data_IF_888601883095
#
_entry.id   IF_888601883095
#
_cell.length_a   1.000
_cell.length_b   1.000
_cell.length_c   1.000
_cell.angle_alpha   90.00
_cell.angle_beta   90.00
_cell.angle_gamma   90.00
#
_symmetry.space_group_name_H-M   'P 1'
#
loop_
_entity.id
_entity.type
_entity.pdbx_description
1 polymer ?
#
# COMPACT_ATOMS: atom_id res chain seq x y z
N UNK A 1 -1.76 -12.55 -6.70
CA UNK A 1 -1.23 -12.37 -4.84
C UNK A 1 -2.32 -12.23 -3.93
N UNK A 2 -2.39 -13.07 -3.00
CA UNK A 2 -3.62 -12.82 -2.17
C UNK A 2 -4.11 -11.07 -1.54
N UNK A 3 -2.61 -10.70 -1.38
CA UNK A 3 -2.88 -9.80 -0.49
C UNK A 3 -2.91 -8.28 -1.13
N UNK A 4 -2.02 -8.39 -2.54
CA UNK A 4 -2.74 -6.95 -3.49
C UNK A 4 -4.15 -7.11 -3.38
N UNK A 5 -4.72 -8.51 -3.94
CA UNK A 5 -5.97 -8.48 -4.37
C UNK A 5 -7.64 -7.86 -3.20
N UNK A 6 -6.59 -8.57 -1.75
CA UNK A 6 -7.49 -7.82 -1.11
C UNK A 6 -7.13 -6.20 -0.47
N UNK A 7 -6.03 -5.65 -1.18
CA UNK A 7 -5.75 -4.40 -1.02
C UNK A 7 -7.09 -3.91 -1.73
N UNK A 8 -6.65 -3.83 -3.28
CA UNK A 8 -7.88 -3.74 -4.45
C UNK A 8 -9.19 -4.01 -3.61
N UNK A 9 -10.00 -4.90 -3.32
CA UNK A 9 -11.15 -4.90 -2.68
C UNK A 9 -11.35 -3.52 -1.04
N UNK A 10 -10.26 -4.01 -0.57
CA UNK A 10 -10.16 -2.96 0.39
C UNK A 10 -10.48 -1.15 -0.96
N UNK A 11 -10.20 -0.73 -1.42
CA UNK A 11 -9.85 0.31 -2.66
C UNK A 11 -11.04 0.55 -2.64
N UNK A 12 -11.93 -0.62 -3.32
CA UNK A 12 -13.23 -0.54 -4.25
C UNK A 12 -14.20 -0.07 -2.96
N UNK A 13 -13.97 -0.84 -1.76
CA UNK A 13 -14.96 -0.47 -0.75
C UNK A 13 -15.30 1.26 -0.06
N UNK A 14 -13.88 1.50 -0.15
CA UNK A 14 -13.50 3.10 0.45
C UNK A 14 -13.99 4.11 -0.85
N UNK A 15 -13.87 3.78 -1.95
CA UNK A 15 -14.31 4.35 -3.31
C UNK A 15 -16.02 4.15 -3.05
N UNK A 16 -16.42 3.08 -3.12
CA UNK A 16 -17.86 3.05 -3.05
C UNK A 16 -18.87 3.97 -1.73
N UNK A 17 -17.96 3.64 -0.08
CA UNK A 17 -18.42 4.48 0.66
C UNK A 17 -18.16 5.65 0.40
N UNK A 18 -17.45 6.49 -0.01
CA UNK A 18 -17.12 7.48 -0.13
C UNK A 18 -17.90 7.99 -0.95
N UNK A 19 -18.76 7.63 -1.86
CA UNK A 19 -20.13 7.97 -2.95
C UNK A 19 -21.11 8.05 -1.94
N UNK A 20 -21.14 6.82 -1.04
CA UNK A 20 -22.48 6.37 -0.58
C UNK A 20 -22.69 7.52 0.62
N UNK A 21 -21.80 8.12 1.19
CA UNK A 21 -21.99 8.96 2.34
C UNK A 21 -21.72 10.22 1.79
N UNK A 22 -21.70 10.66 -0.15
CA UNK A 22 -21.04 11.95 -0.13
C UNK A 22 -20.09 12.92 0.34
N UNK A 23 -19.10 12.08 0.20
CA UNK A 23 -17.17 12.88 0.58
C UNK A 23 -16.56 12.87 -0.80
N UNK A 24 -16.44 14.34 -0.65
CA UNK A 24 -15.41 14.66 -1.69
C UNK A 24 -13.91 14.27 -1.56
N UNK A 25 -13.60 13.03 -1.66
CA UNK A 25 -12.33 13.03 -1.44
C UNK A 25 -11.40 12.52 -2.71
N UNK A 26 -10.00 13.04 -2.63
CA UNK A 26 -8.90 12.87 -3.51
C UNK A 26 -8.61 11.45 -4.02
N UNK A 27 -8.53 11.09 -4.98
CA UNK A 27 -7.49 9.84 -4.83
C UNK A 27 -6.68 9.27 -4.56
N UNK A 28 -5.72 10.57 -3.96
CA UNK A 28 -4.55 10.03 -2.61
C UNK A 28 -5.44 9.81 -1.35
N UNK A 29 -6.28 10.48 -0.65
CA UNK A 29 -7.36 10.77 0.26
C UNK A 29 -7.34 8.64 0.46
N UNK A 30 -8.35 8.63 -0.67
CA UNK A 30 -8.78 7.45 -1.10
C UNK A 30 -7.95 5.90 -0.51
N UNK A 31 -6.93 6.54 -1.42
CA UNK A 31 -5.12 5.12 -1.31
C UNK A 31 -5.19 5.04 0.21
N UNK A 32 -4.83 6.43 0.47
CA UNK A 32 -4.43 6.50 2.30
C UNK A 32 -5.17 5.62 2.76
N UNK A 33 -6.78 5.78 2.94
CA UNK A 33 -7.97 4.94 3.48
C UNK A 33 -7.56 4.20 3.30
N UNK A 34 -7.87 3.86 2.34
CA UNK A 34 -7.71 2.17 1.96
C UNK A 34 -6.66 1.56 2.72
N UNK A 35 -5.52 1.74 2.16
CA UNK A 35 -4.34 1.50 2.50
C UNK A 35 -3.94 1.08 4.60
N UNK A 36 -4.73 2.11 4.83
CA UNK A 36 -4.71 1.96 6.32
C UNK A 36 -5.72 0.99 6.86
N UNK A 37 -6.74 0.81 6.19
CA UNK A 37 -8.10 -0.12 6.46
C UNK A 37 -7.39 -1.53 6.61
N UNK A 38 -6.17 -1.57 5.16
CA UNK A 38 -5.73 -2.81 4.55
C UNK A 38 -4.70 -3.26 5.97
N UNK A 39 -4.07 -2.18 6.11
CA UNK A 39 -3.03 -2.69 6.80
C UNK A 39 -3.19 -2.45 8.54
N UNK A 40 -4.52 -1.79 8.95
CA UNK A 40 -4.96 -1.84 10.59
C UNK A 40 -5.57 -3.04 10.64
N UNK A 41 -6.38 -3.16 9.68
CA UNK A 41 -8.05 -4.30 9.42
C UNK A 41 -9.07 -3.55 9.71
N UNK A 42 -9.80 -3.67 9.62
CA UNK A 42 -10.99 -3.04 9.50
C UNK A 42 -12.35 -3.85 10.01
N UNK A 43 -11.54 -5.09 10.49
CA UNK A 43 -12.11 -5.95 11.33
C UNK A 43 -12.16 -6.60 12.60
N UNK A 44 -12.54 -6.99 13.58
CA UNK A 44 -12.54 -7.55 14.77
C UNK A 44 -12.42 -6.00 15.80
N UNK A 45 -12.86 -6.35 17.00
CA UNK A 45 -12.86 -5.52 18.40
C UNK A 45 -12.20 -4.14 17.92
N UNK A 46 -10.22 -5.24 18.35
CA UNK A 46 -9.69 -3.88 18.64
C UNK A 46 -9.06 -3.49 17.30
N UNK A 47 -8.76 -3.82 16.03
CA UNK A 47 -8.20 -3.42 14.96
C UNK A 47 -9.04 -2.58 14.58
N UNK A 48 -11.00 -2.57 14.99
CA UNK A 48 -11.41 -1.70 14.20
C UNK A 48 -11.40 -0.14 14.81
N UNK A 49 -11.08 -0.67 15.93
CA UNK A 49 -11.13 0.70 17.15
C UNK A 49 -9.52 1.56 17.36
N UNK A 50 -8.61 0.67 16.59
CA UNK A 50 -7.07 1.25 16.00
C UNK A 50 -7.41 2.27 14.97
N UNK A 51 -8.57 1.43 13.89
CA UNK A 51 -8.55 1.66 12.85
C UNK A 51 -9.15 3.25 12.90
N UNK A 52 -10.55 3.16 13.84
CA UNK A 52 -11.31 4.72 13.68
C UNK A 52 -10.16 5.50 14.57
N UNK A 53 -9.43 5.22 15.36
CA UNK A 53 -8.36 6.55 16.08
C UNK A 53 -7.56 6.57 15.16
N UNK A 54 -7.16 6.42 14.22
CA UNK A 54 -6.63 6.50 13.04
C UNK A 54 -7.13 7.64 11.99
N UNK A 55 -8.35 6.96 12.02
CA UNK A 55 -9.54 7.70 10.76
C UNK A 55 -10.67 9.07 11.40
N UNK A 56 -9.92 8.90 12.91
CA UNK A 56 -10.53 10.25 13.17
C UNK A 56 -10.70 12.29 12.75
N UNK A 57 -9.96 11.68 11.68
CA UNK A 57 -10.22 13.22 11.08
C UNK A 57 -11.28 13.43 10.00
N UNK A 58 -11.84 11.86 9.27
CA UNK A 58 -12.68 11.86 8.57
C UNK A 58 -14.18 11.84 9.27
N UNK A 59 -15.49 12.18 8.65
CA UNK A 59 -16.96 12.00 9.04
C UNK A 59 -17.00 10.54 9.51
N UNK A 60 -17.72 10.56 10.99
CA UNK A 60 -18.18 9.72 11.95
C UNK A 60 -19.25 8.73 10.82
N UNK A 61 -20.24 9.51 9.94
CA UNK A 61 -21.28 8.70 9.14
C UNK A 61 -20.01 7.66 8.40
N UNK A 62 -18.63 8.25 7.35
CA UNK A 62 -18.08 7.59 6.58
C UNK A 62 -17.06 6.23 7.04
N UNK A 63 -16.68 6.62 8.27
CA UNK A 63 -16.38 5.57 8.66
C UNK A 63 -17.06 4.62 9.72
N UNK A 64 -17.86 4.75 10.02
CA UNK A 64 -19.26 3.86 10.76
C UNK A 64 -19.56 3.04 9.55
N UNK A 65 -20.21 3.64 8.09
CA UNK A 65 -20.19 2.99 7.26
C UNK A 65 -19.10 2.55 6.36
N UNK A 66 -18.52 2.70 6.51
CA UNK A 66 -16.45 1.94 5.87
C UNK A 66 -16.05 0.63 6.54
N UNK A 67 -16.63 0.47 8.03
CA UNK A 67 -16.46 -0.77 8.96
C UNK A 67 -17.65 -1.59 8.32
N UNK A 68 -18.81 -0.96 8.81
CA UNK A 68 -19.84 -2.11 7.81
C UNK A 68 -19.99 -2.81 7.28
N UNK A 69 -19.68 -2.11 5.88
CA UNK A 69 -19.60 -2.26 4.66
C UNK A 69 -18.28 -3.75 4.35
N UNK A 70 -16.86 -3.05 4.97
CA UNK A 70 -16.39 -4.16 5.43
C UNK A 70 -16.92 -5.29 5.84
N UNK A 71 -17.09 -5.15 6.90
CA UNK A 71 -17.69 -6.99 7.42
C UNK A 71 -18.86 -7.28 6.63
N UNK A 72 -19.66 -6.75 6.12
CA UNK A 72 -20.67 -7.45 4.55
C UNK A 72 -19.79 -7.76 4.08
N UNK A 73 -19.01 -7.37 3.31
CA UNK A 73 -18.14 -8.02 2.20
C UNK A 73 -17.31 -8.77 2.61
N UNK A 74 -16.63 -9.08 3.79
CA UNK A 74 -16.29 -10.36 4.56
C UNK A 74 -16.84 -11.67 4.17
N UNK A 75 -18.08 -11.77 4.75
CA UNK A 75 -18.87 -12.77 4.62
C UNK A 75 -19.02 -13.21 3.55
N UNK A 76 -19.33 -12.32 2.34
CA UNK A 76 -19.38 -12.68 1.15
C UNK A 76 -18.40 -13.18 0.34
N UNK A 77 -16.93 -13.03 0.28
CA UNK A 77 -15.74 -13.05 0.39
C UNK A 77 -15.19 -14.65 0.85
N UNK A 78 -15.69 -14.73 2.12
CA UNK A 78 -15.81 -16.12 2.70
C UNK A 78 -16.55 -17.30 2.20
N UNK A 79 -17.99 -16.50 2.37
CA UNK A 79 -19.02 -17.88 1.49
C UNK A 79 -18.13 -18.02 0.02
N UNK A 80 -17.69 -17.22 -0.83
CA UNK A 80 -17.28 -18.03 -1.77
C UNK A 80 -15.90 -18.33 -2.16
N UNK A 81 -15.08 -18.54 -1.11
CA UNK A 81 -13.79 -19.06 -1.02
C UNK A 81 -12.73 -18.39 -1.74
N UNK A 82 -12.86 -16.85 -2.11
CA UNK A 82 -11.66 -16.00 -2.80
C UNK A 82 -10.32 -16.22 -1.85
N UNK A 83 -10.60 -16.17 -0.80
CA UNK A 83 -9.36 -16.34 0.17
C UNK A 83 -9.58 -17.31 1.20
N UNK A 84 -7.79 -17.80 1.43
CA UNK A 84 -7.41 -18.88 2.62
C UNK A 84 -7.65 -18.54 3.82
N UNK A 85 -7.54 -17.06 4.15
CA UNK A 85 -7.94 -16.53 5.31
C UNK A 85 -8.95 -15.71 5.30
N UNK A 86 -8.71 -14.91 6.55
CA UNK A 86 -10.49 -14.26 6.80
C UNK A 86 -9.38 -12.53 6.12
N UNK A 87 -10.30 -11.91 5.47
CA UNK A 87 -9.55 -10.61 4.38
C UNK A 87 -10.10 -10.08 5.15
N UNK A 88 -9.42 -8.43 5.16
CA UNK A 88 -9.79 -7.54 5.84
C UNK A 88 -9.38 -7.02 7.73
N UNK A 89 -8.83 -8.44 8.09
CA UNK A 89 -8.40 -8.25 9.63
C UNK A 89 -6.74 -7.74 9.79
N UNK A 90 -6.82 -7.19 8.81
CA UNK A 90 -5.21 -6.62 9.34
C UNK A 90 -3.82 -7.23 8.93
N UNK A 91 -2.52 -6.37 7.98
CA UNK A 91 -1.80 -6.97 7.87
C UNK A 91 -0.57 -6.59 8.91
N UNK A 92 -0.58 -5.07 9.99
CA UNK A 92 0.05 -4.68 10.65
C UNK A 92 1.54 -5.30 11.27
N UNK A 93 0.97 -6.64 11.61
CA UNK A 93 2.05 -7.62 12.14
C UNK A 93 2.96 -8.01 11.44
N UNK A 94 2.69 -8.16 10.09
CA UNK A 94 3.52 -8.61 8.69
C UNK A 94 4.57 -7.76 8.30
N UNK A 95 3.92 -6.62 7.84
CA UNK A 95 4.04 -6.23 7.10
C UNK A 95 5.03 -4.48 7.58
N UNK A 96 4.51 -4.50 8.81
CA UNK A 96 5.02 -3.65 9.40
C UNK A 96 6.30 -3.41 10.00
N UNK A 97 6.86 -5.09 10.19
CA UNK A 97 8.17 -5.19 10.40
C UNK A 97 9.11 -5.63 9.25
N UNK A 98 8.43 -6.07 8.30
CA UNK A 98 9.10 -5.97 6.83
C UNK A 98 9.13 -4.79 6.43
N UNK A 99 8.44 -3.43 5.97
CA UNK A 99 8.49 -2.21 5.76
C UNK A 99 9.73 -1.48 6.73
N UNK A 100 9.11 -1.84 7.82
CA UNK A 100 10.55 -1.06 8.86
C UNK A 100 11.70 -1.48 8.45
N UNK A 101 12.32 -3.07 8.34
CA UNK A 101 13.51 -3.37 8.27
C UNK A 101 13.81 -2.89 6.53
N UNK A 102 12.89 -2.96 5.70
CA UNK A 102 13.33 -2.40 4.54
C UNK A 102 13.58 -1.24 4.29
N UNK A 103 13.07 0.15 4.81
CA UNK A 103 13.72 1.25 5.05
C UNK A 103 14.44 1.58 6.06
N UNK A 104 14.61 0.68 7.21
CA UNK A 104 15.86 1.08 8.02
C UNK A 104 17.27 0.52 7.25
N UNK A 105 17.19 -0.64 6.74
CA UNK A 105 18.95 -0.99 5.79
C UNK A 105 18.71 -0.46 4.26
N UNK A 106 17.49 0.22 3.64
CA UNK A 106 18.05 1.33 2.65
C UNK A 106 18.45 2.00 3.57
N UNK A 107 17.86 3.03 4.06
CA UNK A 107 18.35 3.93 4.66
C UNK A 107 20.42 4.10 5.67
N UNK A 108 20.02 2.90 5.71
CA UNK A 108 21.14 2.90 6.28
C UNK A 108 22.82 3.35 5.39
N UNK A 109 22.09 2.28 4.52
CA UNK A 109 23.47 1.95 3.39
C UNK A 109 23.36 3.45 2.79
N UNK A 110 22.38 4.33 2.78
CA UNK A 110 22.16 6.00 2.62
C UNK A 110 22.88 6.90 2.78
N UNK A 111 23.67 6.22 4.19
CA UNK A 111 23.50 7.45 5.28
C UNK A 111 25.11 7.55 5.26
N UNK A 112 25.37 6.19 5.29
CA UNK A 112 27.01 6.01 5.03
C UNK A 112 28.02 6.68 4.32
N UNK A 113 29.13 7.36 5.08
CA UNK A 113 30.37 8.02 4.12
C UNK A 113 30.97 7.34 3.44
N UNK A 114 30.96 6.36 2.97
CA UNK A 114 32.11 5.33 2.50
C UNK A 114 31.93 5.21 0.61
N UNK A 115 33.00 5.71 0.39
CA UNK A 115 32.71 5.44 -1.36
C UNK A 115 32.76 3.80 -1.80
N UNK A 116 31.52 3.65 -1.51
CA UNK A 116 30.93 2.43 -2.63
C UNK A 116 29.62 2.85 -3.63
N UNK A 117 29.55 1.64 -4.19
CA UNK A 117 28.27 2.01 -5.42
C UNK A 117 26.98 1.53 -4.30
N UNK A 118 26.33 2.31 -3.38
CA UNK A 118 25.32 2.11 -2.37
C UNK A 118 24.32 1.86 -3.76
N UNK A 119 23.88 2.12 -4.71
CA UNK A 119 22.99 1.65 -5.64
C UNK A 119 23.05 0.52 -5.53
N UNK A 120 24.22 -0.03 -6.28
CA UNK A 120 23.98 -1.40 -6.10
C UNK A 120 23.92 -2.82 -4.86
N UNK A 121 24.03 -2.09 -3.66
CA UNK A 121 23.40 -2.69 -2.49
C UNK A 121 21.99 -2.56 -2.43
N UNK A 122 21.89 -1.37 -2.37
CA UNK A 122 20.26 -1.38 -2.29
C UNK A 122 19.30 -1.80 -2.95
N UNK A 123 20.02 -2.24 -4.58
CA UNK A 123 19.90 -2.69 -5.98
C UNK A 123 19.18 -4.48 -5.64
N UNK A 124 20.68 -4.91 -4.31
CA UNK A 124 20.74 -6.54 -4.00
C UNK A 124 19.37 -6.72 -3.21
N UNK A 125 18.77 -5.38 -2.32
CA UNK A 125 17.59 -5.61 -1.28
C UNK A 125 16.62 -5.73 -1.95
N UNK A 126 16.32 -4.46 -3.02
CA UNK A 126 15.06 -4.28 -3.95
C UNK A 126 14.87 -5.91 -4.87
N UNK A 127 15.76 -6.73 -4.91
CA UNK A 127 16.06 -7.88 -6.26
C UNK A 127 15.17 -9.20 -4.94
N UNK A 128 15.27 -8.71 -3.81
CA UNK A 128 14.28 -9.85 -2.98
C UNK A 128 12.97 -9.34 -3.08
N UNK A 129 12.27 -8.07 -3.62
CA UNK A 129 10.93 -7.78 -3.97
C UNK A 129 10.66 -8.64 -5.00
N UNK A 130 9.45 -9.30 -5.06
CA UNK A 130 8.70 -9.80 -6.42
C UNK A 130 7.94 -8.59 -7.04
N UNK A 131 7.42 -9.06 -8.38
CA UNK A 131 6.92 -7.87 -8.08
C UNK A 131 5.66 -7.46 -7.60
N UNK A 132 4.86 -8.30 -6.99
CA UNK A 132 3.72 -8.34 -6.41
C UNK A 132 4.24 -7.43 -4.81
N UNK A 133 5.27 -7.66 -3.95
CA UNK A 133 5.60 -7.17 -2.79
C UNK A 133 6.04 -5.31 -3.44
N UNK A 134 6.61 -5.44 -4.54
CA UNK A 134 6.86 -3.97 -5.38
C UNK A 134 5.59 -3.41 -4.84
N UNK A 135 4.24 -3.97 -5.55
CA UNK A 135 3.11 -3.30 -5.58
C UNK A 135 2.21 -2.83 -4.30
N UNK A 136 2.63 -3.92 -3.34
CA UNK A 136 2.16 -3.58 -1.76
C UNK A 136 3.13 -2.74 -1.52
N UNK A 137 4.15 -2.51 -1.60
CA UNK A 137 5.25 -1.37 -1.19
C UNK A 137 4.89 -0.33 -1.96
N UNK A 138 4.30 -0.14 -3.10
CA UNK A 138 4.05 1.14 -3.67
C UNK A 138 2.66 1.65 -3.36
N UNK A 139 2.13 0.72 -2.62
CA UNK A 139 0.57 1.31 -1.88
C UNK A 139 1.48 1.66 -0.58
N UNK A 140 2.06 1.02 -0.01
CA UNK A 140 2.77 1.59 1.67
C UNK A 140 3.67 3.04 1.08
N UNK A 141 4.05 3.56 0.16
CA UNK A 141 4.79 4.67 0.33
C UNK A 141 3.75 5.80 -0.66
N UNK A 142 2.54 5.19 -0.83
CA UNK A 142 1.91 6.27 -1.13
C UNK A 142 0.71 6.93 -0.02
N UNK A 143 0.45 5.97 1.00
CA UNK A 143 0.12 6.43 2.05
C UNK A 143 1.17 6.93 2.97
N UNK A 144 0.58 7.22 4.66
CA UNK A 144 1.11 7.96 5.45
C UNK A 144 2.46 7.50 5.82
N UNK A 145 1.60 5.98 5.95
CA UNK A 145 2.53 5.31 6.60
C UNK A 145 4.31 4.86 6.30
N UNK A 146 3.68 4.81 4.77
CA UNK A 146 5.40 5.50 3.71
C UNK A 146 6.15 6.36 3.57
N UNK A 147 5.31 7.63 3.86
CA UNK A 147 6.00 8.79 3.14
C UNK A 147 7.19 9.12 3.08
N UNK A 148 8.20 8.62 4.60
CA UNK A 148 9.00 8.82 4.31
C UNK A 148 10.32 8.66 3.17
N UNK A 149 9.92 7.41 2.81
CA UNK A 149 10.48 6.88 1.31
C UNK A 149 10.43 7.51 0.05
N UNK A 150 9.54 9.15 0.00
CA UNK A 150 9.17 9.81 -0.65
C UNK A 150 9.59 11.28 -0.26
N UNK A 151 9.82 11.64 1.11
CA UNK A 151 10.37 12.72 1.01
C UNK A 151 11.69 12.82 1.48
N UNK A 152 12.39 11.68 1.41
CA UNK A 152 14.16 11.45 1.77
C UNK A 152 14.73 10.93 0.28
N UNK A 153 13.41 10.85 -0.85
CA UNK A 153 14.11 10.11 -2.42
C UNK A 153 14.80 9.13 -2.19
N UNK A 154 14.29 8.23 -1.70
CA UNK A 154 14.93 7.05 -1.67
C UNK A 154 13.98 5.59 -2.49
N UNK A 155 12.90 6.06 -3.18
CA UNK A 155 12.32 5.25 -3.90
C UNK A 155 12.88 6.02 -5.02
N UNK A 156 13.26 7.00 -5.61
CA UNK A 156 13.05 7.09 -6.93
C UNK A 156 15.01 6.89 -7.22
N UNK A 157 15.44 7.18 -6.14
CA UNK A 157 17.44 7.19 -5.62
C UNK A 157 17.64 5.61 -5.92
N UNK A 158 16.80 4.83 -5.48
CA UNK A 158 17.62 3.32 -5.63
C UNK A 158 16.68 2.44 -6.91
N UNK A 159 15.48 3.31 -7.30
CA UNK A 159 14.11 2.97 -8.05
C UNK A 159 13.62 1.53 -7.38
N UNK A 160 13.09 1.53 -6.57
CA UNK A 160 12.99 0.51 -5.32
C UNK A 160 11.33 0.17 -6.12
N UNK A 161 10.71 0.50 -6.91
CA UNK A 161 9.37 0.22 -7.80
C UNK A 161 9.74 -0.55 -9.08
N UNK A 162 10.62 0.00 -9.46
CA UNK A 162 11.32 -0.40 -11.26
C UNK A 162 10.63 -1.93 -11.62
N UNK A 163 10.33 -2.93 -11.00
CA UNK A 163 10.34 -3.92 -11.47
C UNK A 163 8.43 -4.51 -11.57
N UNK A 164 8.18 -3.02 -11.11
CA UNK A 164 6.24 -3.39 -11.36
C UNK A 164 6.04 -3.28 -13.04
N UNK A 165 5.54 -4.53 -13.53
CA UNK A 165 4.78 -4.12 -14.82
C UNK A 165 3.51 -3.56 -15.10
N UNK A 166 3.49 -3.20 -16.11
CA UNK A 166 2.94 -1.68 -16.53
C UNK A 166 1.12 -2.17 -15.82
N UNK A 167 0.52 -3.29 -16.00
CA UNK A 167 -0.83 -3.01 -15.75
C UNK A 167 -0.80 -4.23 -14.27
N UNK A 168 0.17 -3.99 -13.86
CA UNK A 168 -0.11 -4.58 -12.25
C UNK A 168 -0.24 -3.93 -11.22
N UNK A 169 -0.83 -2.26 -11.35
CA UNK A 169 -1.82 -1.71 -10.73
C UNK A 169 -2.68 -1.25 -11.69
N UNK A 170 -3.59 -0.81 -11.42
CA UNK A 170 -4.83 -0.75 -11.66
C UNK A 170 -6.02 0.00 -11.71
N UNK A 171 -5.47 0.85 -10.29
CA UNK A 171 -6.11 1.61 -9.33
C UNK A 171 -5.45 3.16 -9.44
N UNK A 172 -4.44 3.24 -10.44
CA UNK A 172 -4.19 4.85 -10.96
C UNK A 172 -3.43 4.46 -11.72
N UNK A 173 -2.58 5.53 -12.72
CA UNK A 173 -1.99 5.67 -13.48
C UNK A 173 -0.49 5.64 -12.55
N UNK A 174 0.65 4.34 -12.27
CA UNK A 174 1.43 4.38 -11.69
C UNK A 174 2.61 5.01 -12.72
N UNK A 175 3.16 5.71 -13.96
CA UNK A 175 3.84 6.18 -14.78
C UNK A 175 3.92 7.50 -14.27
N UNK A 176 2.25 8.37 -14.41
CA UNK A 176 1.90 9.82 -13.75
C UNK A 176 2.20 9.77 -12.62
N UNK A 177 2.10 8.94 -11.51
CA UNK A 177 2.62 8.97 -10.69
C UNK A 177 4.01 9.17 -10.28
N UNK A 178 5.12 8.29 -10.85
CA UNK A 178 6.49 8.21 -10.53
C UNK A 178 7.50 8.73 -11.92
N UNK A 179 6.59 9.78 -12.67
CA UNK A 179 7.34 10.17 -14.22
C UNK A 179 8.98 10.18 -14.40
N UNK A 180 9.71 10.35 -13.12
CA UNK A 180 11.20 10.27 -12.65
C UNK A 180 11.50 8.82 -13.16
N UNK A 181 10.81 7.67 -12.84
CA UNK A 181 10.77 6.27 -12.24
C UNK A 181 10.96 5.52 -14.34
N UNK A 182 11.87 4.89 -14.36
CA UNK A 182 12.19 4.51 -15.55
C UNK A 182 12.04 3.08 -15.18
N UNK A 183 10.94 2.04 -15.68
CA UNK A 183 10.35 0.86 -14.91
C UNK A 183 10.53 0.07 -16.83
N UNK A 184 10.89 -1.09 -16.11
CA UNK A 184 11.80 -2.14 -17.23
C UNK A 184 11.00 -2.65 -18.23
N UNK A 185 9.42 -2.32 -18.09
CA UNK A 185 8.53 -2.02 -19.71
C UNK A 185 8.51 -1.00 -20.50
N UNK A 186 9.57 0.11 -20.25
CA UNK A 186 9.22 1.37 -20.82
C UNK A 186 10.68 0.76 -21.69
N UNK A 187 11.47 -0.25 -21.14
CA UNK A 187 13.25 -0.38 -22.04
C UNK A 187 12.99 -1.24 -23.21
N UNK A 188 11.76 -2.49 -22.77
CA UNK A 188 11.29 -3.57 -23.81
C UNK A 188 10.32 -2.90 -25.05
N UNK A 189 10.46 -1.22 -25.45
CA UNK A 189 9.60 -0.90 -26.22
C UNK A 189 10.57 -0.07 -27.36
N UNK A 190 11.67 -0.30 -27.06
CA UNK A 190 12.95 0.48 -28.32
C UNK A 190 13.69 -1.04 -28.90
#
# INVERSE_FOLDING_TARGET
MPLVREFRESFKITEQVAIETNQSYQENELLNIAYLSFYYGAIGEISSEILKSILQNESDIFVNKLLSTFEEKQKELIRQRKFYYNPFEGHQSRLGHYYRHLYQTTKYVDTQKININKYEYVKTLRAQLSNHEQVLFCYNILSNLGKNWIDEKLVIKYKMIKNIPHNLITEFDLKARFPELIFEWEKNLV
#
